data_IF_441008491172
#
_entry.id   IF_441008491172
#
_cell.length_a   1.000
_cell.length_b   1.000
_cell.length_c   1.000
_cell.angle_alpha   90.00
_cell.angle_beta   90.00
_cell.angle_gamma   90.00
#
_symmetry.space_group_name_H-M   'P 1'
#
loop_
_entity.id
_entity.type
_entity.pdbx_description
1 polymer ?
#
# COMPACT_ATOMS: atom_id res chain seq x y z
N UNK A 1 12.23 30.87 10.33
CA UNK A 1 10.94 31.42 9.60
C UNK A 1 10.91 32.52 9.66
N UNK A 2 11.12 33.68 9.30
CA UNK A 2 10.19 35.07 9.41
C UNK A 2 8.83 35.11 9.35
N UNK A 3 7.85 35.44 9.83
CA UNK A 3 6.29 35.50 9.27
C UNK A 3 5.98 36.78 8.73
N UNK A 4 5.68 36.83 8.01
CA UNK A 4 5.27 37.86 6.94
C UNK A 4 4.88 38.72 7.34
N UNK A 5 5.31 40.03 7.74
CA UNK A 5 4.92 41.09 8.76
C UNK A 5 3.21 41.45 8.12
N UNK A 6 3.33 41.31 6.57
CA UNK A 6 1.88 41.35 5.93
C UNK A 6 0.80 40.95 6.37
N UNK A 7 1.11 39.29 6.73
CA UNK A 7 0.03 38.69 7.37
C UNK A 7 -1.02 38.85 8.47
N UNK A 8 -0.86 40.33 9.20
CA UNK A 8 -1.71 40.94 9.85
C UNK A 8 -2.56 41.62 9.14
N UNK A 9 -2.55 42.50 8.26
CA UNK A 9 -3.24 43.10 7.38
C UNK A 9 -4.01 42.41 6.19
N UNK A 10 -3.27 41.37 6.19
CA UNK A 10 -4.24 40.30 4.88
C UNK A 10 -5.86 40.06 5.46
N UNK A 11 -6.69 40.51 4.79
CA UNK A 11 -7.79 39.76 5.27
C UNK A 11 -8.69 38.59 5.09
N UNK A 12 -8.01 37.76 6.31
CA UNK A 12 -8.17 36.48 6.51
C UNK A 12 -10.04 36.36 6.49
N UNK A 13 -10.56 37.10 7.11
CA UNK A 13 -12.28 36.86 6.99
C UNK A 13 -13.08 36.72 6.24
N UNK A 14 -12.25 37.16 4.90
CA UNK A 14 -12.95 37.47 3.09
C UNK A 14 -12.30 35.76 2.85
N UNK A 15 -11.58 35.36 2.82
CA UNK A 15 -11.49 33.77 2.15
C UNK A 15 -12.34 33.02 2.87
N UNK A 16 -13.10 32.49 1.35
CA UNK A 16 -13.91 31.09 1.59
C UNK A 16 -12.98 30.12 1.04
N UNK A 17 -13.73 28.84 1.46
CA UNK A 17 -13.91 27.68 0.62
C UNK A 17 -14.66 26.68 0.74
N UNK A 18 -15.27 26.64 -0.73
CA UNK A 18 -16.42 25.73 -1.21
C UNK A 18 -17.46 27.23 -0.81
N UNK A 19 -17.62 28.32 -0.76
CA UNK A 19 -18.05 29.48 -0.13
C UNK A 19 -18.71 29.76 1.44
N UNK A 20 -18.25 28.83 1.92
CA UNK A 20 -17.89 28.77 3.21
C UNK A 20 -16.41 29.51 3.77
N UNK A 21 -16.89 30.74 4.94
CA UNK A 21 -15.58 31.43 5.44
C UNK A 21 -14.71 30.38 6.21
N UNK A 22 -13.34 30.55 6.07
CA UNK A 22 -12.11 29.88 6.20
C UNK A 22 -12.29 29.14 7.36
N UNK A 23 -12.45 30.50 8.56
CA UNK A 23 -12.76 30.28 10.01
C UNK A 23 -13.55 29.06 10.26
N UNK A 24 -14.74 28.75 9.56
CA UNK A 24 -15.67 28.43 9.78
C UNK A 24 -15.70 27.44 9.48
N UNK A 25 -15.00 26.87 8.35
CA UNK A 25 -14.51 25.69 7.38
C UNK A 25 -13.53 24.20 8.08
N UNK A 26 -13.57 23.76 8.70
CA UNK A 26 -12.85 22.64 9.11
C UNK A 26 -12.44 21.72 8.24
N UNK A 27 -10.81 21.44 8.40
CA UNK A 27 -9.96 20.80 7.44
C UNK A 27 -10.77 19.49 6.74
N UNK A 28 -11.69 18.64 7.68
CA UNK A 28 -12.42 17.70 7.23
C UNK A 28 -13.92 17.90 6.44
N UNK A 29 -14.38 19.22 6.51
CA UNK A 29 -15.56 19.86 6.14
C UNK A 29 -14.86 20.00 4.23
N UNK A 30 -13.50 21.12 4.36
CA UNK A 30 -13.08 21.42 3.22
C UNK A 30 -12.64 20.09 1.84
N UNK A 31 -11.93 19.12 3.07
CA UNK A 31 -11.64 17.84 2.29
C UNK A 31 -12.85 17.24 1.51
N UNK A 32 -14.05 16.74 2.40
CA UNK A 32 -15.42 16.47 1.76
C UNK A 32 -15.88 17.11 0.81
N UNK A 33 -15.79 18.87 0.78
CA UNK A 33 -16.36 19.59 -0.46
C UNK A 33 -15.15 19.12 -1.77
N UNK A 34 -14.10 19.20 -1.55
CA UNK A 34 -13.29 18.65 -2.72
C UNK A 34 -12.93 17.78 -3.18
N UNK A 35 -13.62 16.36 -2.49
CA UNK A 35 -13.12 15.25 -2.83
C UNK A 35 -14.70 15.10 -3.67
N UNK A 36 -14.01 14.67 -5.17
CA UNK A 36 -15.45 14.39 -6.58
C UNK A 36 -15.81 13.62 -5.79
N UNK A 37 -16.69 13.63 -6.17
CA UNK A 37 -18.34 12.22 -5.74
C UNK A 37 -17.96 11.30 -6.99
N UNK A 38 -17.01 11.03 -7.85
CA UNK A 38 -16.79 10.31 -8.98
C UNK A 38 -15.65 9.59 -8.05
N UNK A 39 -15.49 8.13 -8.08
CA UNK A 39 -14.56 7.73 -7.99
C UNK A 39 -13.23 7.82 -8.89
N UNK A 40 -12.27 8.39 -8.81
CA UNK A 40 -11.04 8.73 -9.33
C UNK A 40 -10.77 7.02 -10.22
N UNK A 41 -10.60 7.57 -11.59
CA UNK A 41 -10.28 6.28 -12.19
C UNK A 41 -9.05 6.92 -12.94
N UNK A 42 -7.71 6.02 -12.11
CA UNK A 42 -6.57 6.65 -12.80
C UNK A 42 -5.92 4.98 -14.71
N UNK A 43 -5.18 6.22 -15.21
CA UNK A 43 -4.68 5.46 -16.63
C UNK A 43 -4.24 4.49 -16.38
N UNK A 44 -4.63 3.38 -15.62
CA UNK A 44 -4.31 1.85 -15.40
C UNK A 44 -5.08 1.31 -16.91
N UNK A 45 -3.84 0.57 -17.56
CA UNK A 45 -4.39 -0.02 -18.81
C UNK A 45 -4.37 -1.70 -18.40
N UNK A 46 -5.81 -2.26 -18.92
CA UNK A 46 -6.02 -3.88 -18.63
C UNK A 46 -6.21 -4.56 -19.84
N UNK A 47 -5.86 -5.54 -19.91
CA UNK A 47 -6.54 -6.46 -20.92
C UNK A 47 -8.17 -6.21 -21.56
N UNK A 48 -9.11 -5.84 -20.05
CA UNK A 48 -10.55 -5.36 -20.23
C UNK A 48 -10.74 -4.08 -19.34
N UNK A 49 -11.24 -3.31 -19.87
CA UNK A 49 -11.65 -2.34 -19.41
C UNK A 49 -11.78 -2.07 -18.22
N UNK A 50 -12.02 -1.38 -17.35
CA UNK A 50 -12.16 -1.90 -15.91
C UNK A 50 -13.34 -0.91 -15.46
N UNK A 51 -14.73 -1.38 -15.22
CA UNK A 51 -15.91 -0.74 -14.86
C UNK A 51 -15.73 0.47 -13.76
N UNK A 52 -16.48 0.94 -13.54
CA UNK A 52 -16.36 2.26 -12.31
C UNK A 52 -16.68 1.68 -11.26
N UNK A 53 -17.55 0.59 -10.67
CA UNK A 53 -17.53 -0.19 -9.56
C UNK A 53 -16.33 -0.89 -9.37
N UNK A 54 -15.26 -1.15 -10.22
CA UNK A 54 -14.16 -1.95 -9.57
C UNK A 54 -13.61 -0.62 -9.20
N UNK A 55 -13.34 0.45 -9.60
CA UNK A 55 -12.53 1.67 -8.62
C UNK A 55 -13.37 2.41 -7.44
N UNK A 56 -14.49 2.42 -7.74
CA UNK A 56 -15.45 2.18 -6.14
C UNK A 56 -15.08 1.34 -5.01
N UNK A 57 -14.56 0.26 -5.68
CA UNK A 57 -14.43 -0.95 -4.82
C UNK A 57 -12.91 -1.12 -4.35
N UNK A 58 -12.14 -0.70 -4.95
CA UNK A 58 -10.64 -0.26 -5.08
C UNK A 58 -10.21 1.18 -4.06
N UNK A 59 -10.90 1.97 -3.85
CA UNK A 59 -10.84 2.92 -3.01
C UNK A 59 -11.40 2.74 -1.42
N UNK A 60 -12.62 2.09 -1.56
CA UNK A 60 -13.47 1.66 -0.34
C UNK A 60 -12.75 0.69 0.52
N UNK A 61 -12.22 0.07 -0.30
CA UNK A 61 -10.66 -1.29 0.53
C UNK A 61 -9.46 -0.29 1.15
N UNK A 62 -9.12 0.16 -0.04
CA UNK A 62 -7.67 1.51 0.99
C UNK A 62 -8.05 1.90 1.79
N UNK A 63 -9.61 2.74 1.69
CA UNK A 63 -9.95 3.63 3.30
C UNK A 63 -10.58 2.67 4.15
N UNK A 64 -10.59 1.51 3.99
CA UNK A 64 -11.57 0.50 5.10
C UNK A 64 -10.46 -0.41 6.05
N UNK A 65 -9.01 -0.35 5.00
CA UNK A 65 -7.93 -1.11 5.44
C UNK A 65 -7.59 -0.20 6.45
N UNK A 66 -6.82 -1.38 7.31
CA UNK A 66 -6.24 -0.46 8.66
C UNK A 66 -4.83 -0.37 8.12
N UNK A 67 -4.72 0.44 7.20
CA UNK A 67 -3.06 1.22 6.83
C UNK A 67 -3.04 2.48 8.40
N UNK A 68 -1.50 2.35 8.22
CA UNK A 68 -1.59 3.32 9.12
C UNK A 68 -1.65 5.00 7.98
N UNK A 69 -1.35 6.51 8.66
CA UNK A 69 -1.54 7.45 7.49
C UNK A 69 -0.51 7.25 6.20
N UNK A 70 1.03 7.08 6.74
CA UNK A 70 1.60 6.88 5.85
C UNK A 70 1.95 5.99 4.18
N UNK A 71 1.63 4.85 5.22
CA UNK A 71 1.47 3.67 4.04
C UNK A 71 0.08 3.75 2.99
N UNK A 72 -1.05 4.14 3.66
CA UNK A 72 -2.26 4.58 3.01
C UNK A 72 -1.96 5.96 2.04
N UNK A 73 -1.24 7.22 2.43
CA UNK A 73 -0.30 7.89 1.36
C UNK A 73 0.69 7.33 -0.02
N UNK A 74 1.19 6.29 0.98
CA UNK A 74 1.83 5.39 -0.65
C UNK A 74 1.26 4.63 -1.29
N UNK A 75 0.26 4.36 -0.98
CA UNK A 75 -0.88 3.35 -1.66
C UNK A 75 -1.80 3.81 -2.86
N UNK A 76 -1.70 5.60 -2.24
CA UNK A 76 -3.03 7.08 -3.06
C UNK A 76 -1.88 7.04 -4.16
N UNK A 77 -0.92 7.42 -4.01
CA UNK A 77 0.28 7.54 -5.04
C UNK A 77 0.74 6.43 -5.96
N UNK A 78 0.73 5.42 -5.36
CA UNK A 78 0.91 3.94 -6.15
C UNK A 78 -0.48 3.62 -7.23
N UNK A 79 -1.45 3.43 -6.33
CA UNK A 79 -3.07 2.47 -6.86
C UNK A 79 -3.76 4.55 -7.62
N UNK A 80 -3.37 5.70 -7.41
CA UNK A 80 -4.26 7.00 -8.24
C UNK A 80 -2.47 6.59 -9.60
N UNK A 81 -1.15 5.97 -9.61
CA UNK A 81 -0.92 5.74 -11.36
C UNK A 81 0.34 7.40 -10.74
N UNK A 82 0.70 8.28 -9.65
CA UNK A 82 1.44 9.30 -9.56
C UNK A 82 2.72 8.62 -9.11
N UNK A 83 3.09 7.32 -9.58
CA UNK A 83 4.33 7.24 -9.10
C UNK A 83 5.74 8.18 -9.92
N UNK A 84 6.82 8.47 -9.14
CA UNK A 84 7.64 8.79 -9.75
C UNK A 84 8.43 7.69 -10.60
N UNK A 85 8.27 7.57 -11.98
CA UNK A 85 9.33 7.03 -13.26
C UNK A 85 10.79 7.72 -13.07
N UNK A 86 11.62 6.62 -13.02
CA UNK A 86 12.78 7.30 -13.49
C UNK A 86 12.89 7.14 -15.47
N UNK A 87 13.12 8.17 -15.41
CA UNK A 87 13.23 8.51 -17.07
C UNK A 87 14.67 9.16 -17.21
N UNK A 88 15.41 7.81 -17.58
CA UNK A 88 16.99 8.27 -17.66
C UNK A 88 17.13 6.85 -18.83
N UNK A 89 18.10 7.11 -19.79
CA UNK A 89 18.81 6.07 -20.92
C UNK A 89 19.68 5.30 -20.11
N UNK A 90 19.69 4.55 -20.26
CA UNK A 90 20.39 3.16 -19.68
C UNK A 90 20.13 2.22 -18.22
N UNK A 91 18.43 2.60 -18.08
CA UNK A 91 18.09 1.34 -17.16
C UNK A 91 18.78 0.08 -17.43
N UNK A 92 19.07 -0.74 -16.04
CA UNK A 92 19.35 -2.39 -16.16
C UNK A 92 17.93 -2.56 -16.71
N UNK A 93 17.06 -2.33 -16.61
CA UNK A 93 15.71 -2.92 -17.61
C UNK A 93 15.49 -2.81 -19.05
N UNK A 94 14.97 -3.55 -19.69
CA UNK A 94 14.75 -3.23 -21.29
C UNK A 94 13.32 -2.64 -21.21
N UNK A 95 12.83 -2.37 -20.59
CA UNK A 95 11.47 -1.56 -20.70
C UNK A 95 11.79 -0.50 -19.81
N UNK A 96 11.09 0.82 -20.51
CA UNK A 96 10.74 2.01 -19.80
C UNK A 96 9.89 1.85 -18.08
N UNK A 97 10.92 2.65 -17.49
CA UNK A 97 10.34 2.76 -16.20
C UNK A 97 8.50 3.14 -16.30
N UNK A 98 7.97 2.52 -15.27
CA UNK A 98 6.54 2.89 -15.56
C UNK A 98 5.95 2.40 -14.21
N UNK A 99 4.63 3.24 -13.89
CA UNK A 99 4.19 2.54 -13.26
C UNK A 99 3.20 1.25 -13.04
N UNK A 100 2.91 0.30 -14.37
CA UNK A 100 2.62 -0.93 -14.70
C UNK A 100 4.03 -1.80 -14.01
N UNK A 101 5.14 -1.15 -14.94
CA UNK A 101 6.78 -1.60 -15.03
C UNK A 101 6.90 -1.58 -13.65
N UNK A 102 7.45 -0.77 -12.70
CA UNK A 102 8.08 -1.02 -11.47
C UNK A 102 6.97 -1.45 -10.36
N UNK A 103 5.70 -1.77 -10.82
CA UNK A 103 4.56 -2.67 -9.76
C UNK A 103 4.82 -4.36 -10.13
N UNK A 104 4.41 -4.04 -11.50
CA UNK A 104 4.32 -5.52 -11.53
C UNK A 104 5.25 -6.61 -12.73
N UNK A 105 5.42 -5.62 -14.39
CA UNK A 105 5.91 -6.08 -15.73
C UNK A 105 7.51 -6.33 -15.02
N UNK A 106 8.32 -5.36 -13.95
CA UNK A 106 9.41 -5.88 -13.72
C UNK A 106 9.68 -7.10 -12.98
N UNK A 107 10.95 -7.66 -13.42
CA UNK A 107 11.06 -9.54 -12.92
C UNK A 107 11.31 -8.96 -11.42
N UNK A 108 12.50 -7.85 -10.77
CA UNK A 108 12.10 -7.53 -9.54
C UNK A 108 11.15 -7.25 -8.80
N UNK A 109 9.79 -6.81 -9.56
CA UNK A 109 8.75 -6.38 -8.44
C UNK A 109 7.71 -7.18 -8.57
N UNK A 110 7.97 -8.59 -9.47
CA UNK A 110 7.34 -9.54 -9.47
C UNK A 110 8.00 -10.59 -8.13
N UNK A 111 9.60 -10.30 -8.25
CA UNK A 111 10.34 -11.04 -6.95
C UNK A 111 9.64 -10.66 -5.64
N UNK A 112 9.54 -9.11 -5.64
CA UNK A 112 8.89 -8.68 -4.24
C UNK A 112 7.71 -9.06 -4.18
N UNK A 113 6.90 -9.36 -5.25
CA UNK A 113 5.76 -9.97 -4.63
C UNK A 113 5.75 -11.50 -4.10
N UNK A 114 6.43 -12.24 -4.86
CA UNK A 114 6.49 -13.71 -4.28
C UNK A 114 7.11 -13.86 -3.09
N UNK A 115 8.29 -12.84 -2.93
CA UNK A 115 9.20 -12.99 -1.45
C UNK A 115 7.56 -12.42 -0.22
N UNK A 116 7.01 -11.77 -0.50
CA UNK A 116 5.96 -11.35 0.33
C UNK A 116 4.72 -12.57 0.30
N UNK A 117 4.75 -13.68 -0.54
CA UNK A 117 3.63 -14.60 -0.11
C UNK A 117 3.82 -15.50 0.92
N UNK A 118 4.87 -16.16 1.94
CA UNK A 118 4.52 -16.11 3.01
C UNK A 118 3.65 -15.09 3.77
N UNK A 119 3.92 -14.04 3.89
CA UNK A 119 3.46 -13.00 4.94
C UNK A 119 1.40 -13.18 4.67
N UNK A 120 1.48 -13.60 2.91
CA UNK A 120 -0.07 -13.66 3.12
C UNK A 120 -0.36 -14.64 2.93
N UNK A 121 -0.04 -16.10 3.06
CA UNK A 121 -0.23 -17.25 3.78
C UNK A 121 -0.03 -17.55 5.20
N UNK A 122 0.95 -16.75 5.98
CA UNK A 122 0.84 -16.10 7.85
C UNK A 122 -0.82 -15.54 8.19
N UNK A 123 -1.34 -14.81 6.93
CA UNK A 123 -2.67 -13.96 7.74
C UNK A 123 -3.72 -14.79 6.82
N UNK A 124 -3.42 -16.28 6.69
CA UNK A 124 -4.37 -17.27 6.43
C UNK A 124 -4.54 -17.68 5.14
N UNK A 125 -4.19 -16.95 4.04
CA UNK A 125 -4.96 -16.36 2.53
C UNK A 125 -3.77 -17.95 1.66
N UNK A 126 -4.50 -19.10 1.65
CA UNK A 126 -3.74 -19.77 0.78
C UNK A 126 -3.98 -20.31 -0.86
N UNK A 127 -4.99 -19.08 -1.10
CA UNK A 127 -5.10 -19.40 -2.71
C UNK A 127 -4.20 -18.92 -3.36
N UNK A 128 -4.15 -19.63 -4.39
CA UNK A 128 -3.24 -19.12 -5.59
C UNK A 128 -3.70 -18.03 -6.23
N UNK A 129 -2.45 -17.07 -6.77
CA UNK A 129 -2.60 -16.26 -7.30
C UNK A 129 -2.51 -15.51 -8.49
N UNK A 130 -2.95 -15.00 -9.32
CA UNK A 130 -2.25 -14.34 -10.64
C UNK A 130 -1.88 -13.07 -10.44
N UNK A 131 -0.46 -12.81 -11.24
CA UNK A 131 -0.13 -11.72 -11.04
C UNK A 131 -0.21 -10.56 -12.45
N UNK A 132 -1.33 -10.49 -12.00
CA UNK A 132 -1.46 -9.14 -13.37
C UNK A 132 -2.15 -7.87 -12.91
N UNK A 133 -1.71 -6.50 -13.64
CA UNK A 133 -2.08 -5.35 -13.18
C UNK A 133 -3.67 -5.30 -12.40
N UNK A 134 -4.71 -6.01 -13.48
CA UNK A 134 -5.98 -5.93 -12.61
C UNK A 134 -6.03 -6.38 -11.57
N UNK A 135 -5.48 -7.85 -11.05
CA UNK A 135 -5.35 -8.69 -10.32
C UNK A 135 -4.83 -7.78 -8.79
N UNK A 136 -3.78 -7.33 -9.18
CA UNK A 136 -3.22 -6.36 -8.04
C UNK A 136 -3.77 -5.38 -7.74
N UNK A 137 -4.39 -4.39 -8.69
CA UNK A 137 -5.08 -2.77 -8.58
C UNK A 137 -6.02 -3.91 -7.39
N UNK A 138 -7.04 -4.47 -8.51
CA UNK A 138 -7.97 -4.88 -7.53
C UNK A 138 -8.11 -6.23 -6.63
N UNK A 139 -6.67 -6.43 -5.89
CA UNK A 139 -7.07 -7.02 -4.60
C UNK A 139 -7.54 -8.56 -5.09
N UNK A 140 -7.13 -9.21 -6.29
CA UNK A 140 -7.52 -10.19 -6.49
C UNK A 140 -9.25 -10.00 -6.71
N UNK A 141 -10.19 -9.80 -7.29
CA UNK A 141 -11.41 -9.26 -7.13
C UNK A 141 -12.56 -10.65 -7.15
N UNK A 142 -11.56 -11.88 -7.43
CA UNK A 142 -12.38 -13.35 -7.28
C UNK A 142 -12.62 -14.09 -5.95
N UNK A 143 -11.27 -13.49 -5.31
CA UNK A 143 -11.40 -13.53 -3.65
C UNK A 143 -11.86 -13.23 -2.71
N UNK A 144 -13.30 -13.23 -2.51
CA UNK A 144 -13.95 -12.14 -1.74
C UNK A 144 -13.94 -13.02 -0.49
N UNK A 145 -13.86 -14.28 -0.02
CA UNK A 145 -13.70 -14.54 1.57
C UNK A 145 -12.60 -13.88 2.47
N UNK A 146 -11.36 -14.16 1.80
CA UNK A 146 -10.57 -13.20 2.56
C UNK A 146 -9.99 -11.87 2.04
N UNK A 147 -10.74 -11.05 1.40
CA UNK A 147 -11.02 -9.86 0.69
C UNK A 147 -10.06 -9.09 1.89
N UNK A 148 -10.51 -9.07 3.25
CA UNK A 148 -9.74 -7.83 4.23
C UNK A 148 -8.05 -7.75 4.26
N UNK A 149 -7.96 -9.19 3.93
CA UNK A 149 -6.17 -9.64 4.70
C UNK A 149 -5.66 -9.98 3.10
N UNK A 150 -6.39 -9.80 2.06
CA UNK A 150 -5.72 -9.71 0.52
C UNK A 150 -5.46 -7.93 0.22
N UNK A 151 -6.71 -7.45 1.03
CA UNK A 151 -6.42 -6.30 0.51
C UNK A 151 -5.26 -5.05 1.37
N UNK A 152 -4.97 -5.53 2.33
CA UNK A 152 -4.03 -5.47 3.53
C UNK A 152 -2.66 -5.54 3.29
N UNK A 153 -2.44 -7.12 2.89
CA UNK A 153 -1.46 -7.61 2.45
C UNK A 153 -0.82 -7.00 1.12
N UNK A 154 -1.81 -6.33 -0.08
CA UNK A 154 -1.91 -6.20 -1.35
C UNK A 154 -1.10 -4.52 -1.16
N UNK A 155 -1.89 -3.74 -0.18
CA UNK A 155 -1.60 -2.50 0.19
C UNK A 155 0.12 -2.47 0.61
N UNK A 156 0.58 -3.54 1.52
CA UNK A 156 1.68 -3.26 2.00
C UNK A 156 2.69 -3.43 1.32
N UNK A 157 2.49 -4.49 0.31
CA UNK A 157 3.14 -4.86 -0.82
C UNK A 157 3.75 -3.37 -1.68
N UNK A 158 2.59 -3.37 -2.16
CA UNK A 158 2.26 -1.98 -2.77
C UNK A 158 3.11 -0.40 -2.28
N UNK A 159 3.30 -0.35 -0.99
CA UNK A 159 3.62 0.76 -0.37
C UNK A 159 5.55 0.62 -0.20
N UNK A 160 5.77 -1.33 -0.24
CA UNK A 160 7.24 -1.65 0.28
C UNK A 160 7.79 -1.62 -1.08
N UNK A 161 7.44 -1.82 -2.33
CA UNK A 161 7.76 -1.83 -3.30
C UNK A 161 7.71 -0.03 -4.17
N UNK A 162 7.31 0.62 -3.20
CA UNK A 162 7.52 2.46 -3.57
C UNK A 162 8.46 2.62 -2.62
N UNK A 163 8.51 2.39 -1.26
CA UNK A 163 9.78 2.95 -0.62
C UNK A 163 10.90 1.91 -1.35
N UNK A 164 11.10 0.94 -1.60
CA UNK A 164 12.55 0.43 -2.55
C UNK A 164 13.18 1.59 -3.49
N UNK A 165 11.45 1.94 -4.25
CA UNK A 165 11.98 2.49 -5.57
C UNK A 165 12.20 3.67 -5.19
N UNK A 166 12.26 4.74 -4.36
CA UNK A 166 12.19 5.86 -4.09
C UNK A 166 13.76 5.62 -3.39
N UNK A 167 14.09 4.73 -1.90
CA UNK A 167 15.33 4.53 -2.04
C UNK A 167 16.44 4.27 -2.93
N UNK A 168 16.31 3.50 -3.86
CA UNK A 168 16.64 3.20 -5.17
C UNK A 168 16.87 4.27 -6.03
N UNK A 169 16.59 5.03 -6.38
CA UNK A 169 16.46 6.44 -7.06
C UNK A 169 16.91 7.20 -6.25
N UNK A 170 16.73 7.76 -5.01
CA UNK A 170 17.61 8.58 -4.00
C UNK A 170 18.67 8.33 -3.71
N UNK A 171 19.49 7.32 -3.72
CA UNK A 171 20.68 6.82 -3.50
C UNK A 171 21.46 6.88 -5.21
N UNK A 172 20.97 6.39 -5.92
CA UNK A 172 21.49 7.01 -7.45
C UNK A 172 21.56 8.26 -7.87
N UNK A 173 20.54 9.10 -6.86
CA UNK A 173 21.00 10.30 -7.05
C UNK A 173 22.14 11.00 -6.65
N UNK A 174 22.27 10.48 -5.35
CA UNK A 174 23.41 11.26 -4.35
C UNK A 174 24.90 10.50 -4.93
N UNK A 175 24.55 9.37 -5.35
CA UNK A 175 26.11 8.90 -5.84
C UNK A 175 26.23 8.89 -7.53
N UNK A 176 25.37 9.72 -8.10
CA UNK A 176 25.72 10.08 -9.53
C UNK A 176 25.69 8.84 -10.70
N UNK A 177 24.83 7.39 -9.97
CA UNK A 177 24.36 6.36 -11.10
C UNK A 177 23.39 6.37 -11.11
N UNK A 178 22.47 5.24 -12.15
CA UNK A 178 22.01 4.31 -12.66
C UNK A 178 21.31 4.08 -11.63
N UNK A 179 19.93 3.68 -11.16
CA UNK A 179 19.05 3.38 -10.07
C UNK A 179 19.12 1.71 -10.27
N UNK A 180 19.70 1.22 -9.25
CA UNK A 180 19.33 -0.04 -8.88
C UNK A 180 18.15 -0.54 -7.84
N UNK A 181 17.34 -1.23 -9.25
CA UNK A 181 15.63 -1.86 -9.12
C UNK A 181 15.90 -3.26 -8.34
N UNK A 182 17.06 -3.65 -8.42
CA UNK A 182 17.14 -5.26 -7.77
C UNK A 182 16.91 -4.86 -6.02
N UNK A 183 15.54 -4.52 -6.14
CA UNK A 183 15.04 -4.18 -4.34
C UNK A 183 15.33 -5.20 -3.28
N UNK A 184 14.75 -7.09 -3.88
CA UNK A 184 15.53 -7.60 -2.98
C UNK A 184 16.95 -8.09 -2.47
N UNK A 185 18.15 -7.66 -3.61
CA UNK A 185 19.05 -7.38 -2.84
C UNK A 185 19.80 -6.48 -1.83
N UNK A 186 19.04 -5.16 -2.39
CA UNK A 186 19.06 -4.13 -1.79
C UNK A 186 18.26 -3.63 -0.12
N UNK A 187 17.27 -4.71 0.03
CA UNK A 187 16.40 -4.53 0.98
C UNK A 187 15.47 -5.97 1.62
N UNK A 188 15.42 -6.51 2.52
CA UNK A 188 15.15 -7.44 3.28
C UNK A 188 13.66 -6.88 3.33
N UNK A 189 13.15 -7.13 1.82
CA UNK A 189 11.67 -7.02 1.83
C UNK A 189 11.02 -8.10 2.65
N UNK A 190 10.86 -9.04 2.89
CA UNK A 190 10.04 -9.75 4.04
C UNK A 190 9.88 -9.39 4.99
N UNK A 191 10.95 -8.81 6.15
CA UNK A 191 10.71 -7.83 6.91
C UNK A 191 10.47 -6.59 7.04
N UNK A 192 10.67 -5.52 6.05
CA UNK A 192 9.67 -4.50 5.93
C UNK A 192 8.68 -4.57 6.20
N UNK A 193 8.01 -5.57 4.77
CA UNK A 193 6.59 -5.83 5.26
C UNK A 193 5.81 -6.12 5.88
N UNK A 194 6.49 -7.39 6.81
CA UNK A 194 5.93 -8.46 8.00
C UNK A 194 6.06 -7.15 9.12
N UNK A 195 7.16 -5.80 8.98
CA UNK A 195 6.77 -5.10 10.29
C UNK A 195 5.69 -3.77 9.93
N UNK A 196 5.58 -3.53 8.63
CA UNK A 196 4.36 -2.32 8.61
C UNK A 196 3.25 -2.93 8.56
N UNK A 197 3.14 -4.84 7.89
CA UNK A 197 1.89 -5.63 8.39
C UNK A 197 1.23 -5.42 9.78
N UNK A 198 2.74 -6.09 10.99
CA UNK A 198 2.13 -5.87 12.24
C UNK A 198 2.14 -4.88 12.75
N UNK A 199 2.66 -3.74 12.15
CA UNK A 199 2.17 -1.93 13.09
C UNK A 199 1.13 -1.85 13.01
N UNK A 200 0.44 -2.05 11.18
CA UNK A 200 -0.94 -1.47 11.14
C UNK A 200 -1.98 -2.40 11.56
N UNK A 201 -1.88 -3.76 12.03
CA UNK A 201 -2.81 -4.52 12.76
C UNK A 201 -2.21 -4.42 14.17
N UNK A 202 -1.60 -4.33 14.84
CA UNK A 202 -1.27 -3.63 16.38
C UNK A 202 -1.88 -2.38 16.80
N UNK A 203 -1.50 -1.37 15.81
CA UNK A 203 -2.33 0.21 15.80
C UNK A 203 -4.17 0.12 15.32
N UNK A 204 -4.40 -0.95 14.80
CA UNK A 204 -5.23 -0.89 14.47
C UNK A 204 -6.62 -2.17 15.93
N UNK A 205 -5.75 -3.24 16.79
CA UNK A 205 -6.40 -2.94 17.95
C UNK A 205 -6.38 -2.44 19.27
N UNK A 206 -5.49 -1.66 19.22
CA UNK A 206 -5.56 -0.76 19.88
C UNK A 206 -6.21 0.60 20.31
N UNK A 207 -7.27 0.51 19.14
CA UNK A 207 -8.29 1.40 18.75
C UNK A 207 -9.47 1.13 19.31
N UNK A 208 -10.13 0.04 19.09
CA UNK A 208 -11.82 -0.22 20.20
C UNK A 208 -11.16 -0.13 21.48
N UNK A 209 -11.97 0.36 22.17
CA UNK A 209 -12.29 0.04 23.59
C UNK A 209 -12.41 -1.81 23.80
N UNK A 210 -11.92 -1.82 25.07
CA UNK A 210 -11.94 -3.30 25.76
C UNK A 210 -13.07 -3.87 25.73
N UNK A 211 -13.28 -4.72 25.37
CA UNK A 211 -15.04 -5.71 25.69
C UNK A 211 -15.91 -5.30 24.24
N UNK A 212 -15.46 -3.99 23.49
CA UNK A 212 -16.41 -3.48 22.90
C UNK A 212 -16.21 -4.77 21.18
N UNK A 213 -17.75 -4.85 20.66
CA UNK A 213 -17.67 -5.60 19.76
C UNK A 213 -16.93 -5.45 18.22
N UNK A 214 -15.98 -4.11 18.73
CA UNK A 214 -14.95 -4.03 17.83
C UNK A 214 -13.69 -5.08 17.96
N UNK A 215 -13.63 -5.63 19.34
CA UNK A 215 -12.76 -6.67 19.32
C UNK A 215 -13.15 -7.88 19.02
N UNK A 216 -14.20 -8.54 18.58
CA UNK A 216 -14.70 -9.71 18.48
C UNK A 216 -14.51 -9.40 17.20
N UNK A 217 -14.96 -7.98 16.23
CA UNK A 217 -14.71 -8.24 14.47
C UNK A 217 -13.60 -8.36 14.36
N UNK A 218 -12.03 -7.78 15.27
CA UNK A 218 -10.98 -8.07 14.95
C UNK A 218 -10.45 -9.29 14.98
N UNK A 219 -10.85 -10.23 16.09
CA UNK A 219 -10.54 -11.41 15.66
C UNK A 219 -11.05 -12.10 15.09
N UNK A 220 -12.02 -12.01 14.32
CA UNK A 220 -12.54 -12.88 13.50
C UNK A 220 -12.00 -12.61 12.02
N UNK A 221 -11.44 -11.17 12.19
CA UNK A 221 -11.44 -10.78 10.44
C UNK A 221 -9.54 -10.76 10.06
N UNK A 222 -8.68 -10.87 11.16
CA UNK A 222 -7.53 -11.06 11.54
C UNK A 222 -6.49 -12.14 12.38
N UNK A 223 -7.33 -12.39 13.11
CA UNK A 223 -6.70 -13.58 14.42
C UNK A 223 -7.12 -15.03 13.84
N UNK A 224 -8.26 -15.13 13.31
CA UNK A 224 -9.02 -16.48 13.18
C UNK A 224 -7.79 -17.05 12.01
N UNK A 225 -7.54 -18.36 11.91
CA UNK A 225 -6.63 -19.13 10.85
C UNK A 225 -5.57 -17.63 10.43
N UNK A 226 -5.17 -17.39 10.98
CA UNK A 226 -3.58 -16.14 11.04
C UNK A 226 -2.99 -16.77 12.23
N UNK A 227 -1.62 -17.39 11.35
CA UNK A 227 -0.52 -17.70 12.04
C UNK A 227 0.44 -15.94 12.20
N UNK A 228 0.33 -15.08 12.20
CA UNK A 228 1.07 -13.90 11.83
C UNK A 228 0.71 -13.03 13.05
N UNK A 229 -0.19 -13.36 14.01
CA UNK A 229 -0.80 -12.35 15.14
C UNK A 229 -1.32 -13.37 16.36
N UNK A 230 -1.17 -13.54 17.18
CA UNK A 230 -1.46 -13.86 18.39
C UNK A 230 -2.15 -12.68 19.36
N UNK A 231 -3.04 -13.28 20.15
CA UNK A 231 -3.36 -12.28 21.63
C UNK A 231 -2.45 -13.18 22.58
N UNK A 232 -1.59 -11.82 23.80
CA UNK A 232 -1.08 -12.14 24.68
C UNK A 232 -1.48 -11.31 26.12
N UNK A 233 -2.33 -11.25 26.48
CA UNK A 233 -3.21 -10.64 27.55
C UNK A 233 -3.91 -9.63 27.00
N UNK A 234 -3.99 -8.17 27.25
CA UNK A 234 -4.34 -7.23 26.08
C UNK A 234 -3.32 -6.53 25.24
N UNK A 235 -2.23 -7.79 24.78
CA UNK A 235 -1.67 -6.59 23.28
C UNK A 235 -1.57 -7.77 22.58
N UNK A 236 -0.80 -7.64 21.16
CA UNK A 236 -0.80 -8.71 20.39
C UNK A 236 0.77 -8.42 20.37
N UNK A 237 0.87 -10.48 20.07
CA UNK A 237 2.08 -11.10 19.70
C UNK A 237 2.61 -11.09 18.39
N UNK A 238 3.79 -10.59 18.04
CA UNK A 238 3.77 -11.13 16.49
C UNK A 238 4.81 -12.35 16.90
N UNK A 239 4.62 -13.25 15.29
CA UNK A 239 5.14 -14.62 15.03
C UNK A 239 6.18 -14.07 14.10
N UNK A 240 7.26 -15.09 13.90
CA UNK A 240 8.43 -14.84 13.06
C UNK A 240 7.21 -15.43 11.22
N UNK A 241 7.54 -14.81 10.11
CA UNK A 241 7.09 -15.49 8.70
C UNK A 241 8.07 -16.13 8.59
N UNK A 242 8.17 -17.92 9.02
CA UNK A 242 9.19 -18.80 8.08
C UNK A 242 8.62 -18.63 6.40
N UNK A 243 10.05 -18.02 5.61
CA UNK A 243 9.71 -18.61 4.67
C UNK A 243 10.37 -20.13 4.08
N UNK A 244 9.16 -20.36 3.51
CA UNK A 244 9.12 -21.87 2.53
C UNK A 244 10.24 -22.02 2.06
N UNK A 245 11.40 -22.76 2.63
CA UNK A 245 12.78 -23.38 1.52
C UNK A 245 12.62 -23.29 0.03
N UNK A 246 12.81 -22.33 -0.61
CA UNK A 246 13.05 -22.59 -1.93
C UNK A 246 13.11 -24.32 -2.34
N UNK A 247 12.13 -24.83 -2.80
CA UNK A 247 12.52 -25.92 -3.73
C UNK A 247 14.35 -25.57 -4.41
N UNK A 248 15.31 -26.53 -4.39
CA UNK A 248 16.60 -26.18 -4.97
C UNK A 248 16.36 -26.72 -6.47
N UNK A 249 16.80 -25.96 -7.33
CA UNK A 249 16.53 -26.52 -8.96
C UNK A 249 16.83 -27.17 -9.09
N UNK A 250 15.84 -28.60 -9.19
CA UNK A 250 16.42 -29.93 -9.94
C UNK A 250 17.31 -30.11 -10.77
N UNK A 251 18.59 -30.52 -10.63
CA UNK A 251 19.33 -31.08 -11.18
C UNK A 251 18.84 -31.97 -12.57
N UNK A 252 18.46 -31.84 -13.57
CA UNK A 252 17.76 -32.39 -14.42
C UNK A 252 19.45 -33.19 -15.18
N UNK A 253 18.76 -34.59 -15.60
CA UNK A 253 20.01 -35.07 -16.11
C UNK A 253 20.47 -34.55 -17.58
#
# INVERSE_FOLDING_TARGET
MAQDASSAAFPWHLLTVGGRPLLASSPASVRRSLTSSIPRQPKWTFRTPAPASFWTLVWADLDSSPLTIALRSECLLVLGRNLWTYRAQGALCPVPDSPTHGIRACPEALRVWHTCLPLLRALGVSTALTFGPFHIVGAWPTVSLMRPRLVLWRNVVLATLHTARIVAGRDARVAGRIPDFHHCATMDVPSHASTALVSCLTAAWDRPAPSSPGVTRFRSRWLQGSSLLREAGSSLAAFPVVAAASPSPSAAP
#
